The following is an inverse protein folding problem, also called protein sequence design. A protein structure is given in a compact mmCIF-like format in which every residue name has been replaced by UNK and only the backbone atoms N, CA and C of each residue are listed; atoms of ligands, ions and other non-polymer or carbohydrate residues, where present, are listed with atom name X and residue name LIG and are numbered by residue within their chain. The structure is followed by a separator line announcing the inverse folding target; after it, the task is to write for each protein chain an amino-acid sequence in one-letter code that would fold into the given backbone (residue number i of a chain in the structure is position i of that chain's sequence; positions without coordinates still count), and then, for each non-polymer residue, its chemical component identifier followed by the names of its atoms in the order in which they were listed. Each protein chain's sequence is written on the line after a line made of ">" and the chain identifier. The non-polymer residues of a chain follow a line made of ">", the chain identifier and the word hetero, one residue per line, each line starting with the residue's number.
data_IF_809170582061
#
_entry.id   IF_809170582061
#
_cell.length_a   1.000
_cell.length_b   1.000
_cell.length_c   1.000
_cell.angle_alpha   90.00
_cell.angle_beta   90.00
_cell.angle_gamma   90.00
#
_symmetry.space_group_name_H-M   'P 1'
#
loop_
_entity.id
_entity.type
_entity.pdbx_description
1 polymer ?
#
# COMPACT_ATOMS: atom_id res chain seq x y z
N UNK A 1 10.03 24.31 49.55
CA UNK A 1 10.33 23.35 48.56
C UNK A 1 9.32 22.44 48.29
N UNK A 2 8.74 22.15 47.29
CA UNK A 2 7.51 20.77 46.27
C UNK A 2 7.94 20.27 44.97
N UNK A 3 8.22 19.01 45.23
CA UNK A 3 8.50 18.02 44.31
C UNK A 3 9.55 18.57 43.90
N UNK A 4 10.53 19.07 44.66
CA UNK A 4 12.44 19.30 44.45
C UNK A 4 12.15 20.35 44.04
N UNK A 5 11.22 21.18 44.06
CA UNK A 5 11.02 23.01 43.33
C UNK A 5 11.24 24.06 43.93
N UNK A 6 11.56 25.07 44.08
CA UNK A 6 11.16 26.57 44.52
C UNK A 6 12.51 26.30 45.76
N UNK A 7 12.03 27.00 46.49
CA UNK A 7 12.51 27.62 47.54
C UNK A 7 12.14 26.97 48.92
N UNK A 8 13.26 26.60 49.40
CA UNK A 8 13.21 25.80 51.04
C UNK A 8 12.56 26.78 51.47
N UNK A 9 12.77 28.20 52.40
CA UNK A 9 11.68 28.93 52.91
C UNK A 9 12.17 30.23 52.41
N UNK A 10 10.72 31.02 52.35
CA UNK A 10 10.59 32.38 51.62
C UNK A 10 11.30 33.24 52.73
N UNK A 11 11.54 32.80 54.24
CA UNK A 11 12.51 33.91 54.70
C UNK A 11 14.04 34.34 54.42
N UNK A 12 14.40 35.02 53.95
CA UNK A 12 15.43 35.69 53.90
C UNK A 12 15.94 35.53 52.42
N UNK A 13 14.74 35.69 51.33
CA UNK A 13 14.31 35.59 49.85
C UNK A 13 14.10 37.05 49.42
N UNK A 14 13.49 38.13 50.68
CA UNK A 14 13.25 39.26 50.38
C UNK A 14 11.49 39.17 49.89
N UNK A 15 11.11 37.81 49.33
CA UNK A 15 9.90 38.14 48.48
C UNK A 15 8.97 37.45 49.27
N UNK A 16 7.77 36.76 48.59
CA UNK A 16 6.86 35.68 49.38
C UNK A 16 6.90 34.27 49.32
N UNK A 17 7.93 33.97 47.90
CA UNK A 17 7.88 32.60 47.62
C UNK A 17 6.96 32.16 47.01
N UNK A 18 6.21 32.78 45.96
CA UNK A 18 5.49 32.10 45.49
C UNK A 18 6.55 32.13 44.26
N UNK A 19 6.11 30.66 43.78
CA UNK A 19 6.40 29.42 42.49
C UNK A 19 5.45 29.51 41.39
N UNK A 20 5.40 29.54 40.47
CA UNK A 20 4.97 29.41 39.16
C UNK A 20 5.49 28.49 38.28
N UNK A 21 4.92 27.18 37.82
CA UNK A 21 5.32 26.88 36.66
C UNK A 21 5.70 27.59 35.47
N UNK A 22 6.44 27.30 34.48
CA UNK A 22 7.15 27.90 33.45
C UNK A 22 6.32 27.06 31.87
N UNK A 23 5.20 28.03 31.33
CA UNK A 23 4.48 27.74 30.52
C UNK A 23 5.06 27.50 28.87
N UNK A 24 6.30 28.06 29.06
CA UNK A 24 7.21 28.37 27.19
C UNK A 24 8.36 27.05 27.72
N UNK A 25 8.32 26.06 28.56
CA UNK A 25 8.85 25.06 28.67
C UNK A 25 8.33 24.15 27.92
N UNK A 26 9.46 24.08 26.77
CA UNK A 26 9.29 22.29 25.78
C UNK A 26 9.54 21.06 26.34
N UNK A 27 8.67 20.43 27.01
CA UNK A 27 9.43 19.09 27.19
C UNK A 27 10.45 18.21 26.61
N UNK A 28 11.14 18.02 26.73
CA UNK A 28 12.03 16.79 25.94
C UNK A 28 11.26 15.66 25.42
N UNK A 29 11.20 15.28 24.13
CA UNK A 29 10.79 14.01 23.58
C UNK A 29 11.67 13.10 24.69
N UNK A 30 10.09 12.37 24.62
CA UNK A 30 11.41 11.18 24.96
C UNK A 30 11.90 9.79 23.98
N UNK A 31 13.17 9.92 24.31
CA UNK A 31 14.06 9.03 23.03
C UNK A 31 14.19 7.72 23.05
N UNK A 32 13.75 7.19 23.58
CA UNK A 32 12.77 5.87 23.93
C UNK A 32 11.73 5.77 22.73
N UNK A 33 12.25 6.11 21.45
CA UNK A 33 11.56 5.19 19.97
C UNK A 33 12.38 4.03 20.04
N UNK A 34 11.48 3.02 20.66
CA UNK A 34 11.64 1.66 20.70
C UNK A 34 11.55 1.69 18.73
N UNK A 35 12.54 1.55 18.80
CA UNK A 35 12.14 1.02 16.86
C UNK A 35 12.62 -0.29 17.05
N UNK A 36 11.28 -0.44 16.44
CA UNK A 36 10.45 -1.73 16.04
C UNK A 36 11.72 -2.35 15.41
N UNK A 37 11.91 -3.99 15.95
CA UNK A 37 12.52 -4.82 15.35
C UNK A 37 12.39 -5.32 13.59
N UNK A 38 13.08 -5.96 12.74
CA UNK A 38 12.79 -6.28 11.53
C UNK A 38 11.52 -7.43 11.34
N UNK A 39 11.27 -7.86 12.60
CA UNK A 39 10.35 -9.11 12.69
C UNK A 39 9.58 -8.11 13.13
N UNK A 40 9.20 -7.30 13.94
CA UNK A 40 7.73 -6.84 14.60
C UNK A 40 7.26 -6.04 12.94
N UNK A 41 8.33 -4.70 11.93
CA UNK A 41 7.71 -4.28 10.74
C UNK A 41 7.21 -5.82 10.21
N UNK A 42 8.37 -6.54 10.12
CA UNK A 42 7.55 -7.90 8.92
C UNK A 42 6.16 -8.16 9.11
N UNK A 43 5.64 -9.18 10.98
CA UNK A 43 4.37 -8.88 10.92
C UNK A 43 3.78 -7.56 10.79
N UNK A 44 3.83 -6.49 10.84
CA UNK A 44 2.47 -5.47 11.03
C UNK A 44 2.40 -5.19 9.44
N UNK A 45 3.60 -5.67 8.16
CA UNK A 45 3.40 -5.40 6.80
C UNK A 45 2.62 -6.75 6.36
N UNK A 46 2.50 -7.95 7.18
CA UNK A 46 1.64 -9.39 6.98
C UNK A 46 0.25 -8.44 7.50
N UNK A 47 0.08 -8.21 8.27
CA UNK A 47 -1.16 -8.04 9.07
C UNK A 47 -1.39 -6.71 8.11
N UNK A 48 -1.41 -6.08 7.71
CA UNK A 48 -1.30 -4.83 7.16
C UNK A 48 -2.02 -5.08 5.87
N UNK A 49 -1.25 -6.26 5.15
CA UNK A 49 -1.66 -7.28 3.68
C UNK A 49 -3.24 -7.83 3.63
N UNK A 50 -3.24 -8.31 5.29
CA UNK A 50 -4.35 -8.54 5.46
C UNK A 50 -5.73 -7.93 5.64
N UNK A 51 -5.73 -6.61 6.04
CA UNK A 51 -6.46 -5.86 6.68
C UNK A 51 -7.35 -5.29 5.35
N UNK A 52 -6.87 -5.64 4.45
CA UNK A 52 -7.71 -4.80 2.83
C UNK A 52 -7.28 -5.47 1.47
N UNK A 53 -8.39 -6.33 1.36
CA UNK A 53 -8.75 -7.50 0.60
C UNK A 53 -8.70 -6.09 -0.92
N UNK A 54 -8.02 -6.86 -2.27
CA UNK A 54 -7.89 -6.49 -3.10
C UNK A 54 -9.54 -5.71 -3.54
N UNK A 55 -10.12 -4.93 -4.59
CA UNK A 55 -11.02 -4.74 -4.83
C UNK A 55 -11.66 -6.51 -6.24
N UNK A 56 -12.39 -6.88 -6.20
CA UNK A 56 -12.63 -7.97 -7.09
C UNK A 56 -13.18 -7.24 -8.70
N UNK A 57 -13.75 -6.35 -8.54
CA UNK A 57 -13.99 -5.05 -9.79
C UNK A 57 -12.88 -4.85 -10.19
N UNK A 58 -11.78 -4.13 -9.12
CA UNK A 58 -10.37 -3.93 -10.07
C UNK A 58 -9.58 -5.62 -10.99
N UNK A 59 -9.85 -6.67 -10.20
CA UNK A 59 -9.00 -7.46 -10.45
C UNK A 59 -9.25 -8.07 -11.49
N UNK A 60 -10.56 -8.07 -11.87
CA UNK A 60 -11.66 -8.49 -12.99
C UNK A 60 -11.59 -7.68 -13.93
N UNK A 61 -11.25 -6.55 -13.71
CA UNK A 61 -11.11 -5.10 -14.82
C UNK A 61 -9.33 -5.36 -15.12
N UNK A 62 -8.24 -5.64 -14.79
CA UNK A 62 -6.96 -6.15 -15.11
C UNK A 62 -6.98 -7.57 -15.94
N UNK A 63 -7.58 -8.52 -15.29
CA UNK A 63 -7.87 -9.92 -16.26
C UNK A 63 -8.28 -9.83 -17.28
N UNK A 64 -9.38 -8.92 -17.50
CA UNK A 64 -9.91 -8.07 -19.08
C UNK A 64 -8.68 -7.39 -20.21
N UNK A 65 -8.66 -6.58 -19.13
CA UNK A 65 -7.59 -5.81 -19.90
C UNK A 65 -6.49 -6.42 -20.36
N UNK A 66 -6.00 -7.56 -19.99
CA UNK A 66 -4.38 -8.23 -20.69
C UNK A 66 -4.59 -9.17 -21.46
N UNK A 67 -6.35 -9.54 -21.31
CA UNK A 67 -7.25 -10.37 -22.77
C UNK A 67 -6.84 -9.39 -23.93
N UNK A 68 -7.32 -8.15 -23.75
CA UNK A 68 -7.56 -7.18 -25.06
C UNK A 68 -6.37 -6.58 -25.16
N UNK A 69 -5.28 -6.58 -24.19
CA UNK A 69 -4.01 -6.25 -24.87
C UNK A 69 -3.30 -7.17 -25.65
N UNK A 70 -3.44 -8.57 -25.89
CA UNK A 70 -3.01 -9.40 -26.60
C UNK A 70 -3.47 -9.58 -27.49
N UNK A 71 -4.92 -9.23 -28.05
CA UNK A 71 -5.97 -8.82 -29.11
C UNK A 71 -5.37 -7.84 -29.95
N UNK A 72 -5.01 -7.13 -29.55
CA UNK A 72 -4.58 -5.67 -29.70
C UNK A 72 -3.10 -6.46 -30.48
N UNK A 73 -1.80 -6.59 -29.87
CA UNK A 73 -1.04 -7.08 -30.23
C UNK A 73 -1.06 -7.99 -31.43
N UNK A 74 -2.47 -9.11 -30.80
CA UNK A 74 -2.38 -9.90 -32.15
C UNK A 74 -3.06 -9.15 -33.62
N UNK A 75 -3.46 -8.45 -33.22
CA UNK A 75 -4.29 -7.37 -34.46
C UNK A 75 -3.17 -6.60 -35.24
N UNK A 76 -1.89 -6.04 -34.10
CA UNK A 76 -0.59 -5.54 -35.14
C UNK A 76 0.27 -6.40 -36.14
N UNK A 77 0.16 -7.64 -35.27
CA UNK A 77 0.89 -8.79 -36.28
C UNK A 77 0.28 -8.61 -37.39
N UNK A 78 -1.32 -9.31 -37.38
CA UNK A 78 -2.12 -9.70 -38.48
C UNK A 78 -2.25 -8.15 -39.74
N UNK A 79 -2.41 -7.47 -39.05
CA UNK A 79 -2.03 -6.12 -39.89
C UNK A 79 -1.05 -5.95 -40.90
N UNK A 80 0.34 -5.90 -40.24
CA UNK A 80 1.65 -6.10 -40.59
C UNK A 80 1.70 -7.23 -41.57
N UNK A 81 1.12 -8.32 -41.29
CA UNK A 81 1.13 -9.19 -42.40
C UNK A 81 0.26 -9.41 -43.52
N UNK A 82 -0.41 -7.88 -43.34
CA UNK A 82 -1.16 -7.77 -44.80
C UNK A 82 -2.74 -8.15 -44.89
N UNK A 83 -2.84 -9.26 -44.21
CA UNK A 83 -4.11 -9.54 -43.78
C UNK A 83 -5.84 -8.47 -44.60
N UNK A 84 -6.84 -8.76 -44.83
CA UNK A 84 -7.96 -7.90 -45.00
C UNK A 84 -8.75 -8.28 -43.60
N UNK A 85 -9.25 -6.61 -43.44
CA UNK A 85 -9.68 -6.17 -42.38
C UNK A 85 -10.64 -7.39 -41.50
N UNK A 86 -11.62 -7.80 -42.78
CA UNK A 86 -12.54 -8.93 -42.17
C UNK A 86 -12.09 -10.40 -41.36
N UNK A 87 -11.21 -10.54 -42.71
CA UNK A 87 -9.83 -11.79 -41.72
C UNK A 87 -9.47 -11.29 -40.26
N UNK A 88 -8.87 -9.82 -40.20
CA UNK A 88 -8.26 -9.63 -39.09
C UNK A 88 -9.17 -9.96 -37.91
N UNK A 89 -10.40 -8.66 -37.93
CA UNK A 89 -11.50 -8.77 -37.00
C UNK A 89 -11.94 -10.41 -36.78
N UNK A 90 -12.11 -11.54 -37.91
CA UNK A 90 -12.84 -12.91 -37.69
C UNK A 90 -11.41 -13.22 -36.55
N UNK A 91 -10.12 -13.57 -36.85
CA UNK A 91 -9.41 -13.95 -36.44
C UNK A 91 -9.19 -13.66 -34.67
N UNK A 92 -9.39 -12.14 -34.50
CA UNK A 92 -8.96 -11.73 -33.37
C UNK A 92 -10.16 -11.88 -32.52
N UNK A 93 -11.77 -12.12 -32.80
CA UNK A 93 -12.62 -12.65 -32.38
C UNK A 93 -12.39 -14.05 -31.61
N UNK A 94 -11.64 -15.15 -32.84
CA UNK A 94 -11.96 -16.53 -32.26
C UNK A 94 -10.34 -16.08 -31.07
N UNK A 95 -9.44 -15.68 -31.30
CA UNK A 95 -8.67 -15.25 -30.10
C UNK A 95 -9.03 -14.67 -28.75
N UNK A 96 -9.64 -13.74 -29.01
CA UNK A 96 -10.20 -13.39 -28.14
C UNK A 96 -11.15 -14.34 -27.12
N UNK A 97 -12.06 -15.11 -28.42
CA UNK A 97 -12.59 -16.27 -27.11
C UNK A 97 -12.11 -17.09 -26.55
N UNK A 98 -10.94 -17.51 -27.31
CA UNK A 98 -9.62 -18.47 -26.86
C UNK A 98 -9.27 -18.35 -25.49
N UNK A 99 -8.71 -16.58 -25.32
CA UNK A 99 -8.29 -16.05 -24.57
C UNK A 99 -9.25 -16.06 -23.11
N UNK A 100 -10.78 -15.78 -23.10
CA UNK A 100 -11.38 -15.77 -22.36
C UNK A 100 -11.45 -17.02 -21.38
N UNK A 101 -11.48 -17.92 -22.70
CA UNK A 101 -11.50 -19.40 -22.02
C UNK A 101 -10.15 -20.11 -21.06
N UNK A 102 -9.52 -19.78 -21.25
CA UNK A 102 -7.91 -19.85 -21.10
C UNK A 102 -7.62 -19.19 -19.70
N UNK A 103 -8.26 -18.27 -19.83
CA UNK A 103 -7.45 -15.98 -18.84
C UNK A 103 -7.29 -16.88 -17.96
N UNK A 104 -7.72 -18.06 -17.11
CA UNK A 104 -6.95 -18.40 -15.91
C UNK A 104 -5.53 -18.61 -16.27
N UNK A 105 -5.03 -19.18 -17.11
CA UNK A 105 -3.65 -19.48 -17.27
C UNK A 105 -2.35 -18.53 -17.36
N UNK A 106 -3.25 -17.03 -17.87
CA UNK A 106 -2.23 -16.16 -18.12
C UNK A 106 -1.41 -15.08 -17.47
N UNK A 107 -1.76 -15.78 -16.17
CA UNK A 107 -0.92 -14.70 -14.78
C UNK A 107 -0.50 -15.84 -13.95
N UNK A 108 0.80 -15.10 -13.31
CA UNK A 108 1.40 -16.40 -12.57
C UNK A 108 0.54 -16.59 -11.39
N UNK A 109 0.39 -17.81 -11.07
CA UNK A 109 -0.49 -18.56 -9.68
C UNK A 109 -0.35 -17.50 -8.59
N UNK A 110 -1.75 -17.03 -8.39
CA UNK A 110 -2.11 -15.67 -7.32
C UNK A 110 -2.71 -16.50 -6.85
N UNK A 111 -2.80 -16.28 -5.07
CA UNK A 111 -3.37 -16.41 -4.22
C UNK A 111 -5.25 -15.88 -4.35
N UNK A 112 -5.84 -16.48 -3.43
CA UNK A 112 -6.96 -16.40 -3.38
C UNK A 112 -7.20 -14.90 -3.71
N UNK A 113 -6.88 -14.09 -3.13
CA UNK A 113 -6.49 -12.71 -2.91
C UNK A 113 -5.97 -11.77 -3.58
N UNK A 114 -5.48 -12.57 -5.01
CA UNK A 114 -4.53 -11.86 -6.12
C UNK A 114 -2.84 -11.33 -6.00
N UNK A 115 -2.98 -12.04 -4.37
CA UNK A 115 -0.95 -11.92 -4.51
C UNK A 115 0.18 -13.01 -5.18
N UNK A 116 1.27 -12.38 -5.99
CA UNK A 116 1.84 -13.29 -6.71
C UNK A 116 2.25 -14.40 -5.08
N UNK A 117 2.65 -15.56 -5.59
CA UNK A 117 3.09 -17.03 -5.00
C UNK A 117 4.77 -16.28 -4.50
#
# INVERSE_FOLDING_TARGET
>A
MYNGIGLQTPRGSGTNGHVQRNWALVRPKDQSKAYKSEAELSAMDAAAATARQPNKEILDHERKRKIELKCAEFQEILEEQGFTEEAIANKVNNYRNMLMGEGAKLDKPVDQWGRPW
#
